data_IF_494718873607
#
_entry.id   IF_494718873607
#
_cell.length_a   1.000
_cell.length_b   1.000
_cell.length_c   1.000
_cell.angle_alpha   90.00
_cell.angle_beta   90.00
_cell.angle_gamma   90.00
#
_symmetry.space_group_name_H-M   'P 1'
#
loop_
_entity.id
_entity.type
_entity.pdbx_description
1 polymer ?
#
# COMPACT_ATOMS: atom_id res chain seq x y z
N UNK A 1 31.55 -11.40 -18.58
CA UNK A 1 30.75 -10.90 -19.07
C UNK A 1 30.07 -9.76 -18.33
N UNK A 2 29.77 -8.58 -18.64
CA UNK A 2 29.47 -7.33 -17.66
C UNK A 2 27.58 -7.82 -17.47
N UNK A 3 27.10 -7.37 -16.17
CA UNK A 3 25.98 -7.52 -15.53
C UNK A 3 25.61 -6.37 -15.86
N UNK A 4 24.44 -5.97 -16.63
CA UNK A 4 23.90 -4.64 -17.09
C UNK A 4 22.89 -4.36 -15.69
N UNK A 5 23.02 -3.47 -14.89
CA UNK A 5 22.11 -3.08 -13.60
C UNK A 5 20.78 -2.10 -14.36
N UNK A 6 19.86 -2.72 -14.26
CA UNK A 6 18.69 -2.28 -14.54
C UNK A 6 18.02 -1.86 -12.97
N UNK A 7 18.22 -0.25 -14.21
CA UNK A 7 17.03 0.80 -13.09
C UNK A 7 15.64 0.74 -12.73
N UNK A 8 15.29 0.45 -11.95
CA UNK A 8 13.74 0.61 -11.53
C UNK A 8 13.27 1.37 -12.13
N UNK A 9 12.46 1.68 -13.46
CA UNK A 9 11.17 2.77 -13.66
C UNK A 9 10.50 2.44 -13.15
N UNK A 10 10.03 3.58 -12.71
CA UNK A 10 8.22 3.56 -12.10
C UNK A 10 7.89 3.96 -13.62
N UNK A 11 6.90 3.13 -13.67
CA UNK A 11 6.00 3.36 -15.19
C UNK A 11 4.90 4.44 -14.78
N UNK A 12 4.55 5.59 -15.38
CA UNK A 12 3.73 6.02 -15.29
C UNK A 12 2.51 5.94 -16.51
N UNK A 13 1.37 5.21 -16.35
CA UNK A 13 0.83 4.94 -17.12
C UNK A 13 0.06 6.27 -17.72
N UNK A 14 0.28 6.82 -19.02
CA UNK A 14 -0.55 7.84 -19.29
C UNK A 14 -1.43 7.53 -20.66
N UNK A 15 -2.91 7.79 -19.80
CA UNK A 15 -3.99 6.91 -20.67
C UNK A 15 -4.57 8.66 -21.19
N UNK A 16 -4.46 8.09 -22.46
CA UNK A 16 -4.57 8.80 -23.52
C UNK A 16 -6.64 9.06 -23.91
N UNK A 17 -7.19 10.08 -23.39
CA UNK A 17 -8.31 10.46 -23.85
C UNK A 17 -8.63 10.82 -25.13
N UNK A 18 -9.61 9.69 -26.06
CA UNK A 18 -9.96 10.82 -27.21
C UNK A 18 -11.04 11.47 -27.09
N UNK A 19 -10.93 12.65 -27.65
CA UNK A 19 -12.23 13.32 -27.81
C UNK A 19 -12.75 13.37 -29.14
N UNK A 20 -13.83 13.56 -29.01
CA UNK A 20 -15.34 13.23 -30.15
C UNK A 20 -15.43 14.17 -30.43
N UNK A 21 -15.24 15.11 -31.62
CA UNK A 21 -15.90 16.24 -32.31
C UNK A 21 -17.19 16.27 -32.50
N UNK A 22 -18.11 16.91 -32.12
CA UNK A 22 -19.29 17.16 -33.10
C UNK A 22 -19.19 18.55 -33.50
N UNK A 23 -18.99 18.66 -34.63
CA UNK A 23 -19.57 19.54 -35.47
C UNK A 23 -20.70 19.96 -36.01
N UNK A 24 -21.24 21.24 -35.30
CA UNK A 24 -23.03 21.94 -35.12
C UNK A 24 -22.35 23.26 -35.69
N UNK A 25 -23.11 23.93 -36.20
CA UNK A 25 -22.78 25.08 -36.61
C UNK A 25 -24.12 25.81 -36.52
N UNK A 26 -24.12 27.00 -35.63
CA UNK A 26 -24.82 27.82 -35.46
C UNK A 26 -24.16 29.21 -35.36
N UNK A 27 -25.11 30.58 -35.53
CA UNK A 27 -24.77 31.25 -35.62
C UNK A 27 -25.07 32.07 -34.03
N UNK A 28 -24.49 33.58 -33.75
CA UNK A 28 -25.17 34.08 -32.90
C UNK A 28 -24.35 34.16 -31.51
N UNK A 29 -23.95 35.56 -31.42
CA UNK A 29 -23.87 36.49 -29.70
C UNK A 29 -23.99 35.94 -28.94
N UNK A 30 -23.36 35.34 -27.79
CA UNK A 30 -23.20 35.75 -26.59
C UNK A 30 -22.41 35.83 -25.86
N UNK A 31 -22.25 36.66 -24.98
CA UNK A 31 -20.77 37.03 -24.10
C UNK A 31 -20.69 35.77 -23.19
N UNK A 32 -20.05 34.82 -23.60
CA UNK A 32 -19.58 33.60 -22.72
C UNK A 32 -18.29 33.29 -21.54
N UNK A 33 -18.73 34.03 -20.86
CA UNK A 33 -17.56 33.77 -19.52
C UNK A 33 -17.61 32.68 -19.89
N UNK A 34 -15.67 32.22 -20.18
CA UNK A 34 -15.44 30.90 -20.41
C UNK A 34 -14.89 30.40 -18.76
N UNK A 35 -15.93 29.56 -18.87
CA UNK A 35 -16.04 28.52 -17.60
C UNK A 35 -15.05 27.99 -18.22
N UNK A 36 -13.83 27.96 -17.02
CA UNK A 36 -12.57 27.54 -17.08
C UNK A 36 -13.03 25.47 -16.52
N UNK A 37 -12.84 25.01 -17.88
CA UNK A 37 -13.13 23.68 -17.02
C UNK A 37 -12.40 22.81 -16.37
N UNK A 38 -12.61 22.20 -15.02
CA UNK A 38 -11.93 21.78 -13.94
C UNK A 38 -11.76 20.61 -14.69
N UNK A 39 -10.15 20.20 -14.60
CA UNK A 39 -9.49 19.34 -15.15
C UNK A 39 -10.62 17.87 -14.31
N UNK A 40 -10.91 16.78 -14.98
CA UNK A 40 -10.88 15.39 -14.65
C UNK A 40 -10.45 15.36 -13.62
N UNK A 41 -10.61 14.60 -12.25
CA UNK A 41 -9.70 14.42 -11.24
C UNK A 41 -9.46 13.19 -11.78
N UNK A 42 -8.03 12.60 -12.66
CA UNK A 42 -8.25 10.89 -12.32
C UNK A 42 -8.46 10.42 -11.03
N UNK A 43 -9.33 9.31 -11.71
CA UNK A 43 -9.38 8.28 -10.37
C UNK A 43 -7.91 8.00 -9.77
N UNK A 44 -8.35 8.12 -8.69
CA UNK A 44 -6.43 7.64 -8.18
C UNK A 44 -6.18 6.00 -8.36
N UNK A 45 -5.22 5.99 -8.89
CA UNK A 45 -4.26 4.73 -9.53
C UNK A 45 -3.73 3.74 -8.05
N UNK A 46 -3.97 2.75 -8.27
CA UNK A 46 -2.96 1.95 -7.13
C UNK A 46 -1.98 2.01 -7.36
N UNK A 47 -0.94 1.85 -6.12
CA UNK A 47 0.20 2.39 -5.74
C UNK A 47 1.22 0.51 -5.79
N UNK A 48 2.37 0.24 -6.53
CA UNK A 48 2.99 -0.99 -6.39
C UNK A 48 4.30 -0.56 -6.09
N UNK A 49 4.90 -1.22 -5.27
CA UNK A 49 6.48 -1.15 -5.15
C UNK A 49 7.28 -2.25 -4.98
N UNK A 50 8.39 -2.30 -5.26
CA UNK A 50 9.31 -3.28 -5.44
C UNK A 50 10.44 -3.21 -3.90
N UNK A 51 10.27 -3.98 -3.19
CA UNK A 51 11.72 -3.92 -1.94
C UNK A 51 12.85 -3.97 -2.63
N UNK A 52 13.98 -3.32 -2.02
CA UNK A 52 15.29 -3.23 -2.48
C UNK A 52 15.74 -4.99 -2.12
N UNK A 53 16.57 -5.73 -3.37
CA UNK A 53 16.96 -6.43 -3.17
C UNK A 53 17.22 -6.72 -1.78
N UNK A 54 17.77 -7.80 -1.29
CA UNK A 54 18.34 -8.17 0.40
C UNK A 54 19.58 -7.87 0.21
N UNK A 55 20.46 -7.35 0.85
CA UNK A 55 21.95 -6.91 0.93
C UNK A 55 22.36 -5.71 0.05
N UNK A 56 21.58 -5.13 -1.02
CA UNK A 56 21.70 -3.96 -1.04
C UNK A 56 21.66 -2.90 -0.62
N UNK A 57 22.52 -1.69 -0.08
CA UNK A 57 22.30 -0.80 0.23
C UNK A 57 21.72 0.18 -0.66
N UNK A 58 20.74 0.43 0.27
CA UNK A 58 19.82 1.84 -0.20
C UNK A 58 20.35 2.92 0.09
N UNK A 59 20.24 3.70 -0.75
CA UNK A 59 21.21 5.22 -0.22
C UNK A 59 19.32 5.89 0.68
N UNK A 60 20.15 6.80 1.48
CA UNK A 60 19.27 7.10 2.70
C UNK A 60 18.13 7.35 2.13
N UNK A 61 17.66 6.66 2.98
CA UNK A 61 15.40 6.29 3.02
C UNK A 61 15.40 7.15 2.81
N UNK A 62 14.54 7.53 1.68
CA UNK A 62 13.41 8.74 1.12
C UNK A 62 11.93 8.15 0.67
N UNK A 63 10.78 9.26 1.11
CA UNK A 63 9.52 8.58 0.85
C UNK A 63 9.80 8.97 -0.28
N UNK A 64 8.79 7.67 -0.81
CA UNK A 64 8.46 7.34 -2.46
C UNK A 64 7.43 8.33 -2.97
N UNK A 65 6.62 8.69 -1.69
CA UNK A 65 5.08 9.69 -2.43
C UNK A 65 5.34 10.46 -1.47
N UNK A 66 5.32 12.03 -1.76
CA UNK A 66 5.28 13.38 -0.83
C UNK A 66 3.65 13.00 0.34
N UNK A 67 3.01 12.42 -0.13
CA UNK A 67 1.57 12.11 0.48
C UNK A 67 1.51 10.49 0.93
N UNK A 68 0.90 10.45 2.41
CA UNK A 68 0.43 8.63 2.74
C UNK A 68 -0.25 8.43 1.74
N UNK A 69 0.04 7.10 2.26
CA UNK A 69 -0.97 5.95 1.09
C UNK A 69 -2.30 5.29 2.42
N UNK A 70 -3.10 4.79 1.44
CA UNK A 70 -4.02 3.57 2.44
C UNK A 70 -4.02 2.52 1.62
N UNK A 71 -4.24 1.84 2.56
CA UNK A 71 -3.84 0.28 2.17
C UNK A 71 -5.04 -0.07 2.66
N UNK A 72 -5.78 -1.35 1.86
CA UNK A 72 -7.39 -2.11 1.60
C UNK A 72 -7.31 -3.01 1.32
N UNK A 73 -7.86 -3.83 2.27
CA UNK A 73 -8.34 -5.33 2.06
C UNK A 73 -9.71 -5.91 1.17
N UNK A 74 -9.59 -6.38 0.42
CA UNK A 74 -10.77 -7.10 -0.11
C UNK A 74 -11.45 -8.09 0.39
N UNK A 75 -11.32 -8.56 1.40
CA UNK A 75 -12.02 -9.62 2.55
C UNK A 75 -13.25 -9.60 2.02
N UNK A 76 -14.16 -10.66 1.61
CA UNK A 76 -15.88 -10.51 2.01
C UNK A 76 -16.22 -9.29 1.11
N UNK A 77 -16.08 -8.75 0.37
CA UNK A 77 -17.45 -8.21 -1.04
C UNK A 77 -18.16 -7.17 0.11
N UNK A 78 -17.78 -6.64 1.52
CA UNK A 78 -18.77 -5.65 2.26
C UNK A 78 -19.33 -4.90 1.85
N UNK A 79 -20.08 -4.09 2.21
CA UNK A 79 -20.93 -2.42 1.76
C UNK A 79 -19.91 -1.37 2.52
N UNK A 80 -18.74 -2.08 3.25
CA UNK A 80 -17.83 -0.85 3.53
C UNK A 80 -15.93 -1.59 3.47
N UNK A 81 -15.19 -0.95 2.62
CA UNK A 81 -14.32 -0.74 2.41
C UNK A 81 -13.07 -0.54 3.70
N UNK A 82 -12.39 -1.96 4.29
CA UNK A 82 -11.26 -2.18 5.32
C UNK A 82 -10.32 -1.65 4.93
N UNK A 83 -9.57 -1.29 5.70
CA UNK A 83 -7.95 -0.45 5.95
C UNK A 83 -6.84 -1.45 6.99
N UNK A 84 -5.79 -1.30 6.61
CA UNK A 84 -4.97 -1.60 7.34
C UNK A 84 -4.97 -0.29 8.59
N UNK A 85 -4.67 -0.73 9.65
CA UNK A 85 -5.03 0.14 10.93
C UNK A 85 -4.03 0.03 11.96
N UNK A 86 -3.57 0.72 12.46
CA UNK A 86 -2.61 0.59 13.91
C UNK A 86 -3.82 0.48 15.04
N UNK A 87 -3.81 -0.26 16.07
CA UNK A 87 -4.23 -0.22 17.11
C UNK A 87 -4.63 1.12 17.95
N UNK A 88 -5.59 2.03 18.41
CA UNK A 88 -5.28 3.38 18.56
C UNK A 88 -4.77 3.84 20.10
N UNK A 89 -4.78 1.84 20.94
CA UNK A 89 -4.68 2.22 21.87
C UNK A 89 -3.55 1.94 22.16
N UNK A 90 -2.75 1.24 21.31
CA UNK A 90 -1.53 1.34 21.01
C UNK A 90 -0.59 2.49 21.00
N UNK A 91 0.69 1.99 20.67
CA UNK A 91 1.63 3.21 20.30
C UNK A 91 3.36 2.89 20.11
N UNK A 92 3.39 2.17 21.33
CA UNK A 92 4.33 1.24 21.73
C UNK A 92 5.10 0.03 20.81
N UNK A 93 6.43 -0.27 21.26
CA UNK A 93 6.70 -1.54 19.73
C UNK A 93 5.93 -2.50 20.74
N UNK A 94 5.40 -3.45 19.34
CA UNK A 94 4.93 -4.78 19.37
C UNK A 94 3.19 -4.09 19.26
N UNK A 95 2.21 -2.73 19.51
CA UNK A 95 1.21 -2.56 18.83
C UNK A 95 0.44 -3.63 17.68
N UNK A 96 -0.45 -3.85 18.05
CA UNK A 96 -1.04 -4.84 16.59
C UNK A 96 -1.67 -3.81 15.86
N UNK A 97 -1.35 -4.25 14.14
CA UNK A 97 -1.53 -4.23 13.13
C UNK A 97 -3.30 -5.01 12.92
N UNK A 98 -3.97 -4.55 12.97
CA UNK A 98 -5.47 -4.62 12.56
C UNK A 98 -6.41 -4.65 11.02
N UNK A 99 -7.50 -4.72 10.79
CA UNK A 99 -7.97 -4.32 9.98
C UNK A 99 -9.42 -3.48 10.74
N UNK A 100 -9.76 -2.90 10.35
CA UNK A 100 -10.72 -1.52 10.31
C UNK A 100 -11.83 -0.73 9.32
N UNK A 101 -12.63 -0.57 9.46
CA UNK A 101 -13.56 0.05 8.57
C UNK A 101 -12.86 1.79 8.16
N UNK A 102 -12.83 1.54 7.00
CA UNK A 102 -11.70 2.72 6.82
C UNK A 102 -13.09 3.96 7.31
N UNK A 103 -11.69 4.61 8.10
CA UNK A 103 -13.07 5.80 8.35
C UNK A 103 -11.71 7.46 8.52
N UNK A 104 -10.95 7.76 7.28
CA UNK A 104 -10.08 8.20 7.27
C UNK A 104 -9.02 9.07 8.43
N UNK A 105 -8.94 8.32 9.51
CA UNK A 105 -8.19 8.66 11.31
C UNK A 105 -6.88 8.51 10.18
N UNK A 106 -5.93 8.94 11.18
CA UNK A 106 -4.59 8.80 11.27
C UNK A 106 -4.01 7.50 11.33
N UNK A 107 -4.53 6.46 12.19
CA UNK A 107 -4.13 5.15 12.49
C UNK A 107 -3.79 4.34 11.06
N UNK A 108 -4.95 4.79 10.02
CA UNK A 108 -4.93 4.15 8.66
C UNK A 108 -4.17 4.56 7.46
N UNK A 109 -3.20 5.48 7.86
CA UNK A 109 -2.68 6.27 6.99
C UNK A 109 -1.00 5.87 6.99
N UNK A 110 -0.37 5.62 6.06
CA UNK A 110 1.24 5.18 5.85
C UNK A 110 2.24 6.04 4.92
N UNK A 111 3.21 6.06 5.76
CA UNK A 111 4.54 6.71 4.43
C UNK A 111 5.37 5.54 3.75
N UNK A 112 5.20 5.37 2.60
CA UNK A 112 5.89 4.51 1.84
C UNK A 112 7.21 5.02 1.80
N UNK A 113 8.63 4.30 1.91
CA UNK A 113 9.66 4.29 1.59
C UNK A 113 10.50 3.57 0.43
N UNK A 114 11.58 4.46 0.04
CA UNK A 114 12.12 3.81 -1.04
C UNK A 114 13.22 2.55 -0.44
N UNK A 115 13.22 2.28 0.38
CA UNK A 115 13.03 1.04 0.95
C UNK A 115 12.39 -0.35 1.42
N UNK A 116 11.09 0.23 1.01
CA UNK A 116 9.72 -0.92 1.29
C UNK A 116 8.99 -0.54 2.69
N UNK A 117 9.85 0.36 3.68
CA UNK A 117 9.43 0.40 4.73
C UNK A 117 7.86 1.23 4.90
N UNK A 118 7.18 1.14 5.30
CA UNK A 118 5.46 1.59 5.56
C UNK A 118 5.58 2.29 7.32
N UNK A 119 5.97 2.81 7.10
CA UNK A 119 5.70 4.36 8.37
C UNK A 119 4.47 4.95 8.77
N UNK A 120 3.91 4.33 10.24
CA UNK A 120 3.04 5.22 10.50
C UNK A 120 2.47 6.90 10.73
N UNK A 121 1.45 6.66 10.11
CA UNK A 121 1.52 8.23 9.86
C UNK A 121 1.27 9.11 11.61
N UNK A 122 0.20 7.78 12.43
CA UNK A 122 -0.18 8.29 13.64
C UNK A 122 1.09 8.18 14.67
N UNK A 123 1.87 7.54 14.46
CA UNK A 123 2.91 7.05 15.16
C UNK A 123 4.27 7.21 14.58
N UNK A 124 4.58 8.68 14.15
CA UNK A 124 6.31 8.80 13.29
C UNK A 124 7.30 8.05 14.34
N UNK A 125 7.88 7.57 13.55
CA UNK A 125 9.47 6.62 13.98
C UNK A 125 8.58 5.52 14.39
N UNK A 126 7.65 5.12 13.99
CA UNK A 126 7.25 3.36 13.78
C UNK A 126 6.84 2.69 12.72
N UNK A 127 7.50 1.77 11.99
CA UNK A 127 7.30 0.86 10.87
C UNK A 127 6.69 -0.44 11.18
N UNK A 128 5.88 -0.44 9.90
CA UNK A 128 4.96 -1.93 10.02
C UNK A 128 6.18 -3.17 10.13
N UNK A 129 6.09 -3.69 10.88
CA UNK A 129 7.07 -4.98 11.45
C UNK A 129 6.39 -6.08 11.18
N UNK A 130 7.19 -7.54 11.21
CA UNK A 130 7.08 -8.62 10.93
C UNK A 130 7.65 -9.23 12.51
N UNK A 131 6.82 -9.55 12.98
CA UNK A 131 7.28 -10.02 14.22
C UNK A 131 8.53 -11.36 14.29
N UNK A 132 9.49 -11.14 14.88
CA UNK A 132 10.79 -12.42 14.62
C UNK A 132 10.49 -13.15 15.12
N UNK A 133 9.46 -13.34 16.48
CA UNK A 133 9.40 -14.69 16.86
C UNK A 133 8.61 -15.42 16.69
N UNK A 134 7.82 -15.29 15.81
CA UNK A 134 6.41 -15.66 14.43
C UNK A 134 7.45 -16.48 13.38
N UNK A 135 8.74 -16.24 13.57
CA UNK A 135 9.43 -17.24 12.03
C UNK A 135 8.89 -17.00 10.70
N UNK A 136 8.49 -16.29 10.44
CA UNK A 136 7.79 -16.05 9.33
C UNK A 136 6.59 -17.21 9.12
N UNK A 137 5.92 -17.98 9.87
CA UNK A 137 5.09 -19.05 9.87
C UNK A 137 3.76 -18.45 9.88
N UNK A 138 3.22 -18.94 9.68
CA UNK A 138 1.47 -18.78 9.64
C UNK A 138 1.04 -18.49 10.83
N UNK A 139 0.27 -17.20 11.04
CA UNK A 139 0.23 -16.58 12.23
C UNK A 139 1.06 -15.66 12.72
N UNK A 140 2.48 -15.56 12.30
CA UNK A 140 3.75 -14.38 12.45
C UNK A 140 2.74 -13.31 12.87
N UNK A 141 2.60 -12.35 13.46
CA UNK A 141 2.09 -11.11 13.90
C UNK A 141 2.80 -10.28 13.37
N UNK A 142 2.01 -9.30 12.44
CA UNK A 142 2.41 -7.68 11.90
C UNK A 142 1.85 -7.00 13.11
N UNK A 143 2.84 -5.91 13.19
CA UNK A 143 2.71 -4.73 14.58
C UNK A 143 3.54 -3.44 14.15
N UNK A 144 3.65 -2.67 14.85
CA UNK A 144 4.48 -1.29 15.04
C UNK A 144 5.57 -1.33 15.28
N UNK A 145 6.80 -1.08 15.27
CA UNK A 145 7.96 -0.92 16.00
C UNK A 145 9.08 0.20 15.58
N UNK A 146 10.15 0.56 16.41
CA UNK A 146 10.97 1.40 16.12
C UNK A 146 11.15 1.30 14.63
N UNK A 147 11.83 2.21 13.60
CA UNK A 147 11.98 1.93 11.99
C UNK A 147 13.42 2.11 12.47
N UNK A 148 13.88 1.03 11.77
CA UNK A 148 15.21 -0.24 11.73
C UNK A 148 16.15 -0.38 10.74
N UNK A 149 15.18 0.02 9.75
CA UNK A 149 15.53 -0.35 8.43
C UNK A 149 16.27 -2.02 8.03
N UNK A 150 15.48 -3.15 8.88
CA UNK A 150 16.13 -4.61 8.75
C UNK A 150 14.84 -4.94 7.81
N UNK A 151 14.86 -5.95 7.62
CA UNK A 151 14.61 -6.44 6.75
C UNK A 151 12.73 -6.99 6.81
N UNK A 152 12.81 -7.41 7.77
CA UNK A 152 10.88 -7.70 8.67
C UNK A 152 10.82 -6.28 8.43
N UNK A 153 11.51 -5.17 7.84
CA UNK A 153 10.26 -3.96 8.39
C UNK A 153 10.36 -3.81 6.44
N UNK A 154 10.56 -4.32 5.96
CA UNK A 154 10.64 -4.05 4.35
C UNK A 154 9.56 -4.82 3.68
N UNK A 155 8.90 -4.32 3.05
CA UNK A 155 7.58 -5.00 2.48
C UNK A 155 7.19 -4.42 1.06
N UNK A 156 7.15 -5.14 -0.19
CA UNK A 156 6.99 -4.78 -1.73
C UNK A 156 5.28 -5.83 -2.02
N UNK A 157 5.22 -4.85 -2.55
CA UNK A 157 3.39 -4.81 -3.60
C UNK A 157 3.81 -4.82 -5.22
N UNK A 158 4.09 -5.67 -5.32
CA UNK A 158 4.23 -5.71 -7.10
C UNK A 158 3.05 -5.74 -8.18
N UNK A 159 3.51 -4.93 -9.30
CA UNK A 159 2.32 -4.45 -10.01
C UNK A 159 2.12 -6.10 -10.82
N UNK A 160 1.08 -6.59 -10.96
CA UNK A 160 0.43 -7.48 -11.65
C UNK A 160 -0.48 -8.44 -10.47
N UNK A 161 0.10 -8.46 -9.04
CA UNK A 161 0.06 -9.30 -7.98
C UNK A 161 -0.61 -8.79 -6.74
N UNK A 162 -1.55 -8.91 -6.20
CA UNK A 162 -2.15 -8.10 -5.01
C UNK A 162 -2.02 -8.48 -3.63
N UNK A 163 -0.93 -9.29 -3.83
CA UNK A 163 -0.17 -9.65 -1.99
C UNK A 163 0.69 -8.52 -1.69
N UNK A 164 0.87 -8.27 -0.59
CA UNK A 164 2.32 -7.45 -0.35
C UNK A 164 3.11 -8.93 0.78
N UNK A 165 4.29 -8.61 0.12
CA UNK A 165 5.05 -9.25 0.94
C UNK A 165 6.54 -9.10 1.94
N UNK A 166 6.86 -9.55 2.95
CA UNK A 166 7.78 -9.19 3.75
C UNK A 166 9.19 -9.54 3.40
N UNK A 167 10.15 -8.70 2.71
CA UNK A 167 11.56 -9.23 2.71
C UNK A 167 12.07 -10.33 3.46
N UNK A 168 11.69 -10.20 4.69
CA UNK A 168 12.80 -11.11 5.77
C UNK A 168 12.04 -12.24 5.86
N UNK A 169 11.05 -12.68 5.31
CA UNK A 169 10.53 -14.31 5.14
C UNK A 169 9.88 -14.62 3.21
N UNK A 170 10.12 -13.95 3.14
CA UNK A 170 10.44 -14.16 1.48
C UNK A 170 10.98 -15.43 1.45
N UNK A 171 10.28 -16.52 1.24
CA UNK A 171 10.64 -17.90 0.75
C UNK A 171 10.04 -18.28 -0.72
N UNK A 172 10.40 -17.64 -1.21
CA UNK A 172 9.88 -18.17 -2.83
C UNK A 172 8.52 -17.57 -3.48
N UNK A 173 8.20 -16.62 -2.67
CA UNK A 173 6.70 -15.82 -2.68
C UNK A 173 5.70 -16.82 -2.46
N UNK A 174 5.94 -17.66 -0.77
CA UNK A 174 5.20 -18.30 -0.62
C UNK A 174 4.20 -18.22 0.72
N UNK A 175 5.02 -16.75 1.62
CA UNK A 175 4.29 -16.22 2.82
C UNK A 175 4.39 -14.33 2.52
N UNK A 176 3.24 -14.47 2.71
CA UNK A 176 2.25 -12.87 2.09
C UNK A 176 1.79 -12.17 3.55
N UNK A 177 1.45 -11.03 3.29
CA UNK A 177 0.53 -10.10 4.43
C UNK A 177 -0.48 -11.00 4.48
N UNK A 178 -1.80 -11.35 5.52
CA UNK A 178 -2.81 -11.50 5.59
C UNK A 178 -3.54 -11.36 6.41
N UNK A 179 -4.91 -10.90 6.25
CA UNK A 179 -6.35 -10.59 7.57
C UNK A 179 -6.48 -12.12 8.08
N UNK A 180 -6.52 -11.85 9.49
CA UNK A 180 -6.98 -13.31 9.89
C UNK A 180 -8.49 -13.34 9.37
N UNK A 181 -8.83 -14.42 8.52
CA UNK A 181 -10.14 -14.45 8.47
C UNK A 181 -10.72 -15.41 9.25
N UNK A 182 -10.80 -15.70 10.48
CA UNK A 182 -11.71 -16.19 11.09
C UNK A 182 -12.44 -15.10 11.98
N UNK A 183 -11.90 -14.11 12.02
CA UNK A 183 -12.41 -12.67 12.45
C UNK A 183 -13.45 -11.42 11.61
N UNK A 184 -14.58 -11.85 12.06
CA UNK A 184 -15.55 -11.17 10.82
C UNK A 184 -15.23 -9.32 10.98
N UNK A 185 -15.08 -8.63 10.47
CA UNK A 185 -15.03 -7.17 11.03
C UNK A 185 -13.92 -6.78 11.25
N UNK A 186 -14.35 -5.58 12.12
CA UNK A 186 -13.14 -4.74 12.75
C UNK A 186 -12.37 -5.61 13.88
N UNK A 187 -11.00 -5.62 13.79
CA UNK A 187 -10.19 -5.69 14.83
C UNK A 187 -9.83 -7.39 14.43
N UNK A 188 -10.01 -7.64 13.12
CA UNK A 188 -9.11 -8.81 12.71
C UNK A 188 -7.61 -8.70 12.21
N UNK A 189 -6.76 -9.11 13.12
CA UNK A 189 -5.66 -9.14 13.07
C UNK A 189 -4.79 -9.19 11.79
N UNK A 190 -3.82 -8.20 11.33
CA UNK A 190 -2.66 -8.64 10.50
C UNK A 190 -1.73 -10.06 10.75
N UNK A 191 -1.06 -10.34 9.94
CA UNK A 191 -0.21 -11.50 9.94
C UNK A 191 0.25 -12.16 9.00
N UNK A 192 1.48 -12.76 9.18
CA UNK A 192 2.10 -13.43 8.03
C UNK A 192 1.23 -14.86 8.00
N UNK A 193 0.93 -14.92 6.46
CA UNK A 193 0.76 -16.80 6.19
C UNK A 193 0.87 -17.11 5.13
N UNK A 194 1.16 -18.44 4.72
CA UNK A 194 1.15 -19.16 3.33
C UNK A 194 0.18 -18.64 2.04
N UNK A 195 0.74 -18.10 1.17
CA UNK A 195 0.10 -17.75 0.05
C UNK A 195 -1.18 -18.20 -0.40
N UNK A 196 -2.51 -18.52 -0.31
CA UNK A 196 -3.38 -19.35 -0.84
C UNK A 196 -4.29 -18.74 -1.78
N UNK A 197 -4.16 -17.50 -2.44
CA UNK A 197 -4.68 -16.57 -3.25
C UNK A 197 -5.93 -16.60 -3.24
N UNK A 198 -6.50 -16.48 -1.42
CA UNK A 198 -7.66 -15.77 -1.14
C UNK A 198 -7.90 -14.45 -1.14
N UNK A 199 -9.19 -14.07 -0.64
CA UNK A 199 -9.21 -12.56 -0.51
C UNK A 199 -8.74 -11.68 0.54
N UNK A 200 -8.61 -12.53 1.57
CA UNK A 200 -8.16 -12.02 2.78
C UNK A 200 -6.32 -11.48 2.16
N UNK A 201 -5.87 -12.44 1.40
CA UNK A 201 -4.49 -11.75 1.07
C UNK A 201 -4.37 -11.05 0.00
N UNK A 202 -5.49 -9.99 -0.71
CA UNK A 202 -5.87 -9.18 -1.64
C UNK A 202 -5.89 -7.81 -1.26
N UNK A 203 -5.09 -7.39 -1.63
CA UNK A 203 -4.80 -5.90 -1.01
C UNK A 203 -4.24 -4.91 -2.30
N UNK A 204 -5.20 -3.48 -1.59
CA UNK A 204 -4.87 -2.37 -3.07
C UNK A 204 -4.41 -0.83 -2.35
N UNK A 205 -3.28 -0.39 -2.91
CA UNK A 205 -2.95 0.51 -2.04
C UNK A 205 -2.70 1.82 -2.86
N UNK A 206 -3.35 2.92 -2.09
CA UNK A 206 -3.94 4.05 -2.68
C UNK A 206 -3.33 5.08 -2.02
N UNK A 207 -2.45 6.60 -2.79
CA UNK A 207 -2.32 7.84 -2.54
C UNK A 207 -3.32 8.31 -1.64
N UNK A 208 -2.88 9.16 -0.97
CA UNK A 208 -4.30 10.08 -0.35
C UNK A 208 -4.34 11.17 -0.65
#
# INVERSE_FOLDING_TARGET
MPRTTRSAAVTAATAVAFAVALTGTADADADATAVTAIPARTAPQPVYWDAPPQGVAVAAPQRLLNQPVRITNDFAKRPTTQCLDVDANGGGNGTVVQIWQCNGTTQQRWYLWNNGALESYRFPGKCLDADLGGGGRNGTKVQIWDCNNTPQQSWSHPSGDRAIYNARFYSGGNTVMDRDANVVGNGARVQLWQKNFQSQQWWDVWAD
#
